data_IF_244218494952
#
_entry.id   IF_244218494952
#
_cell.length_a   1.000
_cell.length_b   1.000
_cell.length_c   1.000
_cell.angle_alpha   90.00
_cell.angle_beta   90.00
_cell.angle_gamma   90.00
#
_symmetry.space_group_name_H-M   'P 1'
#
loop_
_entity.id
_entity.type
_entity.pdbx_description
1 polymer ?
#
# COMPACT_ATOMS: atom_id res chain seq x y z
N UNK A 1 1.93 25.33 -19.83
CA UNK A 1 2.72 24.00 -20.84
C UNK A 1 3.96 23.58 -19.81
N UNK A 2 4.92 23.92 -19.17
CA UNK A 2 5.70 23.28 -18.57
C UNK A 2 6.00 22.21 -17.62
N UNK A 3 4.33 22.59 -16.55
CA UNK A 3 4.42 21.31 -15.97
C UNK A 3 3.66 19.95 -16.52
N UNK A 4 2.97 20.08 -17.75
CA UNK A 4 2.94 19.00 -18.50
C UNK A 4 4.30 17.95 -19.13
N UNK A 5 5.47 18.97 -19.46
CA UNK A 5 6.20 18.23 -20.38
C UNK A 5 7.46 17.95 -18.80
N UNK A 6 7.12 18.38 -17.11
CA UNK A 6 7.28 17.64 -15.98
C UNK A 6 7.17 16.32 -16.16
N UNK A 7 5.65 16.34 -15.80
CA UNK A 7 5.26 15.07 -15.45
C UNK A 7 6.01 14.11 -16.51
N UNK A 8 5.58 14.48 -18.23
CA UNK A 8 6.81 13.78 -19.21
C UNK A 8 7.72 12.60 -18.81
N UNK A 9 8.38 13.55 -17.77
CA UNK A 9 10.07 13.26 -17.46
C UNK A 9 9.83 12.51 -16.98
N UNK A 10 9.22 12.88 -15.37
CA UNK A 10 8.88 12.01 -14.36
C UNK A 10 8.56 11.22 -14.40
N UNK A 11 7.83 10.70 -15.38
CA UNK A 11 7.27 9.05 -15.94
C UNK A 11 7.94 8.69 -16.81
N UNK A 12 8.98 9.00 -17.46
CA UNK A 12 10.41 8.37 -18.15
C UNK A 12 11.45 7.84 -17.22
N UNK A 13 11.51 8.51 -16.46
CA UNK A 13 12.67 8.66 -15.22
C UNK A 13 11.92 7.10 -14.62
N UNK A 14 10.79 6.72 -14.26
CA UNK A 14 10.41 5.81 -13.47
C UNK A 14 10.05 4.91 -14.63
N UNK A 15 10.22 5.10 -15.85
CA UNK A 15 10.11 4.13 -16.63
C UNK A 15 11.33 3.01 -16.99
N UNK A 16 12.18 3.61 -16.89
CA UNK A 16 14.05 3.57 -17.27
C UNK A 16 14.30 3.00 -15.93
N UNK A 17 14.12 3.16 -14.72
CA UNK A 17 14.81 3.05 -13.45
C UNK A 17 13.67 1.43 -13.55
N UNK A 18 12.69 1.41 -13.59
CA UNK A 18 11.52 0.29 -13.77
C UNK A 18 12.39 -0.58 -14.59
N UNK A 19 13.05 -0.54 -15.58
CA UNK A 19 13.41 -1.21 -17.46
C UNK A 19 14.76 -2.08 -16.21
N UNK A 20 15.28 -1.18 -15.39
CA UNK A 20 16.92 -1.53 -14.66
C UNK A 20 16.67 -2.52 -13.83
N UNK A 21 15.26 -2.70 -12.54
CA UNK A 21 14.75 -3.07 -11.57
C UNK A 21 14.88 -4.94 -12.27
N UNK A 22 13.96 -4.90 -13.23
CA UNK A 22 13.67 -6.29 -13.46
C UNK A 22 14.91 -7.16 -14.64
N UNK A 23 16.05 -6.27 -14.52
CA UNK A 23 17.18 -7.22 -15.09
C UNK A 23 18.20 -7.66 -14.17
N UNK A 24 17.83 -6.85 -12.93
CA UNK A 24 18.59 -7.25 -11.75
C UNK A 24 17.90 -8.14 -11.05
N UNK A 25 16.89 -8.15 -11.16
CA UNK A 25 16.05 -9.50 -10.46
C UNK A 25 16.15 -11.26 -10.10
N UNK A 26 17.58 -11.66 -11.03
CA UNK A 26 17.76 -12.63 -10.73
C UNK A 26 18.87 -12.78 -9.41
N UNK A 27 18.19 -13.22 -8.09
CA UNK A 27 19.26 -13.64 -7.43
C UNK A 27 19.37 -12.11 -6.44
N UNK A 28 18.91 -11.86 -5.37
CA UNK A 28 18.91 -12.54 -4.49
C UNK A 28 17.71 -12.35 -3.18
N UNK A 29 17.36 -13.39 -2.24
CA UNK A 29 16.24 -13.15 -1.36
C UNK A 29 17.41 -12.69 0.02
N UNK A 30 17.55 -11.79 0.50
CA UNK A 30 17.85 -11.10 1.71
C UNK A 30 16.79 -10.33 2.88
N UNK A 31 16.48 -11.25 3.64
CA UNK A 31 15.85 -11.24 4.74
C UNK A 31 16.38 -9.67 5.36
N UNK A 32 15.76 -8.87 5.91
CA UNK A 32 15.85 -8.05 6.88
C UNK A 32 14.18 -7.34 7.24
N UNK A 33 14.04 -7.66 8.44
CA UNK A 33 12.91 -7.49 9.17
C UNK A 33 13.71 -6.59 9.82
N UNK A 34 13.12 -5.04 10.26
CA UNK A 34 13.19 -4.05 11.05
C UNK A 34 14.41 -2.91 10.42
N UNK A 35 13.49 -2.64 9.08
CA UNK A 35 14.20 -1.09 8.65
C UNK A 35 12.84 0.19 8.84
N UNK A 36 13.32 0.76 8.99
CA UNK A 36 12.00 2.74 8.79
C UNK A 36 12.25 2.17 6.73
N UNK A 37 10.93 2.08 6.09
CA UNK A 37 10.49 2.30 4.84
C UNK A 37 11.73 4.00 4.86
N UNK A 38 12.91 3.52 4.47
CA UNK A 38 13.73 4.39 3.85
C UNK A 38 13.01 4.98 2.46
N UNK A 39 12.33 5.44 2.13
CA UNK A 39 11.97 5.93 0.35
C UNK A 39 13.15 5.62 -0.37
N UNK A 40 12.76 4.81 -1.10
CA UNK A 40 13.69 4.59 -2.05
C UNK A 40 14.02 5.29 -3.28
N UNK A 41 14.55 5.59 -4.80
CA UNK A 41 14.77 6.61 -5.15
C UNK A 41 13.30 6.79 -6.01
N UNK A 42 12.63 5.61 -6.29
CA UNK A 42 12.09 5.27 -7.16
C UNK A 42 10.54 5.71 -5.88
N UNK A 43 10.91 5.73 -5.15
CA UNK A 43 9.32 6.11 -4.37
C UNK A 43 9.09 7.50 -4.22
N UNK A 44 10.11 8.08 -4.52
CA UNK A 44 10.62 9.91 -3.87
C UNK A 44 10.03 10.26 -5.67
N UNK A 45 10.42 9.48 -7.05
CA UNK A 45 10.07 9.84 -8.21
C UNK A 45 8.39 9.68 -8.17
N UNK A 46 7.86 8.49 -7.41
CA UNK A 46 6.30 8.29 -7.77
C UNK A 46 5.55 9.38 -6.57
N UNK A 47 6.45 9.79 -5.26
CA UNK A 47 5.25 11.02 -5.15
C UNK A 47 5.27 12.36 -5.66
N UNK A 48 6.72 12.84 -6.42
CA UNK A 48 7.13 13.83 -7.36
C UNK A 48 5.87 13.89 -8.21
N UNK A 49 5.87 12.54 -9.01
CA UNK A 49 4.76 12.77 -10.11
C UNK A 49 2.86 12.89 -9.72
N UNK A 50 2.77 11.99 -8.76
CA UNK A 50 1.58 11.90 -7.79
C UNK A 50 1.25 13.82 -7.28
N UNK A 51 2.04 14.38 -7.47
CA UNK A 51 1.90 15.67 -6.98
C UNK A 51 1.86 16.69 -7.63
N UNK A 52 2.75 16.25 -8.89
CA UNK A 52 2.56 16.93 -10.23
C UNK A 52 1.27 16.58 -10.72
N UNK A 53 0.57 15.55 -10.91
CA UNK A 53 -0.27 15.06 -11.32
C UNK A 53 -1.57 15.95 -10.96
N UNK A 54 -1.24 15.65 -9.19
CA UNK A 54 -2.56 16.40 -8.95
C UNK A 54 -3.17 17.71 -8.57
N UNK A 55 -1.65 18.64 -9.11
CA UNK A 55 -1.63 20.30 -8.78
C UNK A 55 -2.51 20.17 -10.79
N UNK A 56 -2.41 19.29 -11.35
CA UNK A 56 -3.27 19.44 -12.81
C UNK A 56 -4.12 19.29 -13.08
N UNK A 57 -4.73 18.35 -12.17
CA UNK A 57 -6.11 17.55 -12.51
C UNK A 57 -7.19 18.42 -11.21
N UNK A 58 -8.37 18.73 -12.13
CA UNK A 58 -9.41 19.23 -11.60
C UNK A 58 -10.21 18.35 -11.04
N UNK A 59 -10.08 17.19 -11.24
CA UNK A 59 -11.10 16.08 -10.60
C UNK A 59 -10.45 14.88 -9.39
N UNK A 60 -9.26 15.36 -9.46
CA UNK A 60 -8.53 14.35 -8.83
C UNK A 60 -8.87 14.38 -7.04
N UNK A 61 -9.11 15.83 -6.46
CA UNK A 61 -9.44 15.64 -5.30
C UNK A 61 -11.08 15.34 -5.58
N UNK A 62 -11.90 15.61 -6.26
CA UNK A 62 -13.51 15.46 -6.25
C UNK A 62 -13.57 13.94 -6.38
N UNK A 63 -12.90 12.91 -7.46
CA UNK A 63 -12.71 12.09 -7.35
C UNK A 63 -12.64 11.30 -6.23
N UNK A 64 -11.51 11.71 -5.03
CA UNK A 64 -10.80 11.37 -4.03
C UNK A 64 -12.25 11.24 -2.65
N UNK A 65 -12.35 12.79 -2.80
CA UNK A 65 -14.04 13.28 -2.17
C UNK A 65 -15.05 12.36 -2.11
N UNK A 66 -15.36 11.39 -3.39
CA UNK A 66 -16.61 10.36 -3.49
C UNK A 66 -16.21 9.64 -3.17
N UNK A 67 -15.39 9.08 -3.43
CA UNK A 67 -14.70 7.95 -2.94
C UNK A 67 -14.70 7.50 -1.34
N UNK A 68 -14.28 8.56 -0.27
CA UNK A 68 -13.99 8.61 0.92
C UNK A 68 -15.33 8.51 1.41
N UNK A 69 -16.37 8.70 0.90
CA UNK A 69 -17.85 8.57 1.82
C UNK A 69 -18.81 7.39 1.26
N UNK A 70 -17.66 6.42 -0.03
CA UNK A 70 -18.36 5.48 -0.11
C UNK A 70 -17.97 4.25 0.85
N UNK A 71 -18.37 2.95 1.37
CA UNK A 71 -18.01 1.78 2.42
C UNK A 71 -17.11 1.41 1.84
N UNK A 72 -15.81 1.24 2.71
CA UNK A 72 -14.75 0.34 2.10
C UNK A 72 -14.83 -0.76 1.62
N UNK A 73 -15.77 -1.50 2.00
CA UNK A 73 -16.53 -2.70 1.70
C UNK A 73 -18.15 -2.62 0.75
N UNK A 74 -18.17 -2.96 -0.12
CA UNK A 74 -19.24 -3.17 -1.11
C UNK A 74 -20.07 -3.89 -0.74
N UNK A 75 -21.90 -3.55 -0.60
CA UNK A 75 -22.26 -4.83 -0.08
C UNK A 75 -22.34 -6.41 -0.43
N UNK A 76 -22.19 -6.48 -2.30
CA UNK A 76 -21.60 -7.75 -2.64
C UNK A 76 -20.69 -8.49 -1.80
N UNK A 77 -19.61 -7.61 -1.35
CA UNK A 77 -18.45 -7.81 -0.66
C UNK A 77 -18.87 -8.31 0.68
N UNK A 78 -19.70 -8.19 1.29
CA UNK A 78 -19.64 -8.44 2.80
C UNK A 78 -19.67 -9.71 3.02
N UNK A 79 -19.53 -11.00 2.28
CA UNK A 79 -19.49 -12.50 2.25
C UNK A 79 -17.78 -12.28 2.87
N UNK A 80 -16.56 -11.72 2.63
CA UNK A 80 -15.57 -11.11 2.77
C UNK A 80 -15.24 -11.09 4.17
N UNK A 81 -16.11 -9.67 4.81
CA UNK A 81 -15.93 -9.93 6.18
C UNK A 81 -16.13 -10.49 6.80
N UNK A 82 -17.45 -11.53 6.61
CA UNK A 82 -17.83 -12.68 7.30
C UNK A 82 -16.05 -13.70 7.60
N UNK A 83 -15.82 -14.31 6.28
CA UNK A 83 -14.69 -15.03 6.32
C UNK A 83 -13.30 -14.20 7.28
N UNK A 84 -13.41 -13.27 7.20
CA UNK A 84 -12.29 -12.78 8.68
C UNK A 84 -12.62 -12.64 9.63
N UNK A 85 -13.76 -12.75 10.07
CA UNK A 85 -14.54 -12.91 11.67
C UNK A 85 -13.68 -13.96 12.30
N UNK A 86 -13.04 -13.35 13.51
CA UNK A 86 -12.25 -14.19 14.23
C UNK A 86 -13.35 -14.92 15.46
N UNK A 87 -13.56 -16.25 15.16
CA UNK A 87 -14.65 -16.58 16.00
C UNK A 87 -13.47 -16.77 17.19
N UNK A 88 -13.86 -16.58 18.37
CA UNK A 88 -13.66 -17.08 19.81
C UNK A 88 -13.30 -18.54 20.01
N UNK A 89 -11.98 -19.32 19.86
CA UNK A 89 -12.29 -20.85 19.61
C UNK A 89 -12.59 -21.36 21.18
N UNK A 90 -13.80 -21.67 20.92
CA UNK A 90 -14.69 -22.29 22.18
C UNK A 90 -14.14 -23.63 22.58
N UNK A 91 -12.65 -24.20 21.68
CA UNK A 91 -12.05 -25.56 21.90
C UNK A 91 -11.05 -25.33 22.65
N UNK A 92 -10.86 -24.09 23.29
CA UNK A 92 -9.97 -24.00 24.54
C UNK A 92 -11.49 -24.39 25.63
N UNK A 93 -10.59 -25.43 25.99
CA UNK A 93 -12.10 -25.46 27.77
C UNK A 93 -11.41 -25.13 28.08
N UNK A 94 -11.75 -25.01 29.75
CA UNK A 94 -11.76 -24.19 31.46
C UNK A 94 -10.50 -23.94 31.32
N UNK A 95 -9.72 -22.41 31.06
CA UNK A 95 -8.64 -22.32 30.65
C UNK A 95 -8.10 -22.66 32.60
N UNK A 96 -6.99 -23.75 32.18
CA UNK A 96 -6.71 -24.24 33.77
C UNK A 96 -5.72 -23.09 34.42
N UNK A 97 -6.08 -22.46 35.14
CA UNK A 97 -5.11 -21.20 36.07
C UNK A 97 -4.23 -22.48 36.71
N UNK A 98 -3.05 -22.13 36.18
CA UNK A 98 -1.41 -22.40 36.70
C UNK A 98 -1.55 -21.72 38.19
N UNK A 99 -1.42 -22.31 39.07
CA UNK A 99 -1.44 -21.09 40.34
C UNK A 99 0.25 -21.83 40.26
N UNK A 100 0.61 -21.24 40.82
CA UNK A 100 2.39 -21.16 41.40
C UNK A 100 2.22 -20.80 43.07
N UNK A 101 3.05 -22.69 43.03
CA UNK A 101 3.34 -22.99 45.07
C UNK A 101 4.05 -22.02 45.13
N UNK A 102 4.05 -21.60 46.28
CA UNK A 102 4.54 -20.34 47.37
C UNK A 102 5.11 -21.72 48.44
#
# INVERSE_FOLDING_TARGET
MLQAEYILDLQKQLTLIGSEARRESNGTLSSSEDSIPSMTTVDKLRAQLDDAIASECPFCGELMIREISLPFILPEEDHHVASWDIKPNVASGPQRSISLPV
#
